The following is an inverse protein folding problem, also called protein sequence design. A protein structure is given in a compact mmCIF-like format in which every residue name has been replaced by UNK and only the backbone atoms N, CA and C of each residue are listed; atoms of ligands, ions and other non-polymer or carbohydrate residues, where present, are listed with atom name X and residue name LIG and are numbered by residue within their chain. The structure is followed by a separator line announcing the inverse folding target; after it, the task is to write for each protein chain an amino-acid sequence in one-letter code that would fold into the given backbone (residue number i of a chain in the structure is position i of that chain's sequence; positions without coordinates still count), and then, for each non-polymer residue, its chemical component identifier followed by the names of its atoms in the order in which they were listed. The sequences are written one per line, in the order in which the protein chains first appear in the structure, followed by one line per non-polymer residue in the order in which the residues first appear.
data_IF_977276188795
#
_entry.id   IF_977276188795
#
_cell.length_a   1.000
_cell.length_b   1.000
_cell.length_c   1.000
_cell.angle_alpha   90.00
_cell.angle_beta   90.00
_cell.angle_gamma   90.00
#
_symmetry.space_group_name_H-M   'P 1'
#
loop_
_entity.id
_entity.type
_entity.pdbx_description
1 polymer ?
#
# COMPACT_ATOMS: atom_id res chain seq x y z
N UNK A 1 23.00 4.55 13.23
CA UNK A 1 23.23 2.96 13.11
C UNK A 1 23.51 2.00 12.00
N UNK A 2 24.01 1.61 11.97
CA UNK A 2 24.31 0.18 10.54
C UNK A 2 24.07 -1.06 11.29
N UNK A 3 22.65 -1.37 10.81
CA UNK A 3 22.45 -2.80 11.51
C UNK A 3 22.24 -3.79 10.33
N UNK A 4 22.60 -5.36 10.35
CA UNK A 4 23.47 -5.79 9.58
C UNK A 4 22.25 -6.98 9.03
N UNK A 5 20.76 -7.30 9.84
CA UNK A 5 20.13 -7.98 9.61
C UNK A 5 18.73 -7.23 9.75
N UNK A 6 18.78 -6.62 11.42
CA UNK A 6 17.53 -5.71 11.78
C UNK A 6 18.51 -4.36 12.51
N UNK A 7 17.58 -2.93 12.16
CA UNK A 7 18.14 -1.96 12.83
C UNK A 7 17.80 -2.29 14.35
N UNK A 8 16.34 -2.52 14.05
CA UNK A 8 15.64 -2.52 15.55
C UNK A 8 14.75 -3.76 15.50
N UNK A 9 14.62 -5.05 16.48
CA UNK A 9 13.76 -5.40 16.55
C UNK A 9 12.87 -5.72 17.60
N UNK A 10 12.00 -5.03 17.95
CA UNK A 10 11.53 -5.06 19.46
C UNK A 10 10.08 -5.51 19.19
N UNK A 11 10.00 -7.06 20.08
CA UNK A 11 8.90 -8.14 19.94
C UNK A 11 8.49 -8.27 21.63
N UNK A 12 6.85 -8.11 21.71
CA UNK A 12 6.69 -8.47 22.86
C UNK A 12 6.39 -7.02 23.63
N UNK A 13 6.89 -5.90 23.10
CA UNK A 13 7.57 -4.90 24.25
C UNK A 13 6.18 -4.28 24.38
N UNK A 14 6.22 -3.62 25.50
CA UNK A 14 5.09 -2.85 26.05
C UNK A 14 5.27 -1.84 26.22
N UNK A 15 5.04 -0.10 25.98
CA UNK A 15 5.98 1.20 25.93
C UNK A 15 6.47 1.44 25.58
N UNK A 16 7.01 1.35 24.41
CA UNK A 16 8.24 1.44 23.54
C UNK A 16 7.94 2.93 22.95
N UNK A 17 9.45 3.44 22.88
CA UNK A 17 9.64 4.98 22.25
C UNK A 17 11.22 4.68 21.88
N UNK A 18 11.15 5.26 20.70
CA UNK A 18 12.36 5.92 19.44
C UNK A 18 12.06 6.90 19.35
N UNK A 19 13.01 7.40 18.94
CA UNK A 19 13.15 9.16 19.04
C UNK A 19 14.56 9.52 17.92
N UNK A 20 14.49 9.98 17.37
CA UNK A 20 15.53 10.91 17.00
C UNK A 20 16.59 9.79 16.59
N UNK A 21 16.26 8.63 15.76
CA UNK A 21 17.11 7.66 15.32
C UNK A 21 17.12 7.64 14.08
N UNK A 22 18.69 7.19 13.27
CA UNK A 22 18.88 7.69 12.18
C UNK A 22 19.40 5.83 11.93
N UNK A 23 18.66 5.01 11.32
CA UNK A 23 19.52 4.15 10.55
C UNK A 23 19.39 3.70 9.35
N UNK A 24 20.31 2.79 8.87
CA UNK A 24 20.43 2.20 7.51
C UNK A 24 21.18 0.37 7.91
N UNK A 25 19.63 0.07 7.24
CA UNK A 25 19.92 -1.29 6.88
C UNK A 25 20.48 -2.25 5.93
N UNK A 26 20.48 -3.53 6.46
CA UNK A 26 20.85 -4.52 5.14
C UNK A 26 19.82 -4.98 5.00
N UNK A 27 18.51 -5.23 5.98
CA UNK A 27 17.24 -5.59 5.54
C UNK A 27 16.35 -4.92 6.36
N UNK A 28 15.16 -5.33 6.76
CA UNK A 28 14.24 -4.26 7.24
C UNK A 28 15.11 -3.13 8.45
N UNK A 29 14.63 -1.84 8.52
CA UNK A 29 14.75 -0.81 9.16
C UNK A 29 14.21 -1.43 10.42
N UNK A 30 12.98 -1.13 10.78
CA UNK A 30 12.77 -1.06 12.64
C UNK A 30 11.19 -1.91 12.61
N UNK A 31 11.69 -3.76 13.21
CA UNK A 31 10.45 -4.42 13.04
C UNK A 31 10.08 -3.99 14.59
N UNK A 32 9.03 -3.95 14.49
CA UNK A 32 7.67 -3.85 15.45
C UNK A 32 6.61 -4.74 15.98
N UNK A 33 7.19 -5.94 16.47
CA UNK A 33 6.57 -6.94 16.64
C UNK A 33 5.71 -7.92 17.86
N UNK A 34 4.26 -7.57 18.11
CA UNK A 34 3.57 -7.65 18.99
C UNK A 34 3.71 -6.75 20.12
N UNK A 35 3.99 -5.53 19.60
CA UNK A 35 3.69 -4.32 20.74
C UNK A 35 3.20 -3.58 21.13
N UNK A 36 2.92 -3.33 22.48
CA UNK A 36 1.77 -2.10 22.03
C UNK A 36 2.59 -0.92 23.32
N UNK A 37 1.76 0.41 22.61
CA UNK A 37 1.48 1.40 22.93
C UNK A 37 2.81 2.18 22.74
N UNK A 38 3.39 1.59 21.44
CA UNK A 38 4.81 2.09 20.59
C UNK A 38 4.46 3.62 20.10
N UNK A 39 5.47 4.36 20.79
CA UNK A 39 5.76 6.05 20.55
C UNK A 39 7.00 5.91 18.92
N UNK A 40 7.31 6.14 17.71
CA UNK A 40 8.32 5.78 16.77
C UNK A 40 8.11 7.67 16.24
N UNK A 41 9.25 8.62 16.46
CA UNK A 41 9.48 10.09 16.23
C UNK A 41 10.50 10.12 15.65
N UNK A 42 10.47 11.21 14.66
CA UNK A 42 11.67 12.37 14.25
C UNK A 42 12.70 11.23 13.67
N UNK A 43 12.53 10.02 12.89
CA UNK A 43 13.23 8.87 12.66
C UNK A 43 13.57 8.65 11.03
N UNK A 44 15.31 8.73 10.23
CA UNK A 44 15.20 8.93 9.61
C UNK A 44 15.81 7.13 8.67
N UNK A 45 15.44 6.41 8.51
CA UNK A 45 14.98 5.25 8.49
C UNK A 45 15.54 4.70 6.94
N UNK A 46 16.96 4.15 6.37
CA UNK A 46 16.94 4.24 5.53
C UNK A 46 17.22 2.40 5.38
N UNK A 47 16.34 1.63 4.23
CA UNK A 47 16.67 0.16 3.82
C UNK A 47 15.95 0.40 2.32
N UNK A 48 17.37 -0.34 1.36
CA UNK A 48 17.49 -0.44 -0.08
C UNK A 48 16.61 -1.75 -0.42
N UNK A 49 16.97 -2.82 0.40
CA UNK A 49 16.82 -4.12 -0.14
C UNK A 49 15.56 -4.47 0.78
N UNK A 50 15.22 -3.98 1.78
CA UNK A 50 13.63 -4.68 2.24
C UNK A 50 13.04 -3.49 3.50
N UNK A 51 12.08 -3.50 4.23
CA UNK A 51 10.90 -2.41 4.81
C UNK A 51 11.98 -1.54 5.67
N UNK A 52 11.23 -0.54 5.35
CA UNK A 52 12.27 0.58 6.29
C UNK A 52 11.49 0.11 7.79
N UNK A 53 10.15 0.36 7.64
CA UNK A 53 9.43 0.18 9.52
C UNK A 53 8.54 -0.98 8.86
N UNK A 54 8.40 -1.66 9.54
CA UNK A 54 7.52 -2.97 9.71
C UNK A 54 6.56 -2.66 11.40
N UNK A 55 5.53 -3.21 10.78
CA UNK A 55 4.46 -3.66 11.79
C UNK A 55 4.19 -4.86 11.98
N UNK A 56 4.57 -5.46 12.81
CA UNK A 56 4.17 -7.09 12.70
C UNK A 56 3.44 -7.59 13.68
N UNK A 57 2.97 -8.62 14.01
CA UNK A 57 1.79 -9.59 14.69
C UNK A 57 2.13 -10.79 14.50
N UNK A 58 3.67 -11.39 14.73
CA UNK A 58 3.76 -12.57 14.06
C UNK A 58 3.65 -13.44 15.54
N UNK A 59 3.63 -15.00 15.62
CA UNK A 59 3.61 -16.27 16.26
C UNK A 59 5.14 -16.71 17.04
N UNK A 60 5.51 -15.01 17.53
CA UNK A 60 6.88 -15.28 17.58
C UNK A 60 6.96 -15.75 19.08
N UNK A 61 5.97 -15.03 20.04
CA UNK A 61 5.93 -15.36 21.33
C UNK A 61 4.85 -16.59 21.57
N UNK A 62 4.60 -17.23 20.75
CA UNK A 62 4.02 -18.64 20.88
C UNK A 62 2.81 -18.57 21.35
N UNK A 63 2.24 -17.13 21.35
CA UNK A 63 0.50 -16.66 20.91
C UNK A 63 0.53 -15.37 20.28
N UNK A 64 -1.28 -15.44 19.53
CA UNK A 64 -0.95 -14.69 18.61
C UNK A 64 -1.36 -13.24 19.86
N UNK A 65 -0.68 -12.67 19.48
CA UNK A 65 -0.69 -11.08 19.89
C UNK A 65 -0.91 -9.69 19.18
N UNK A 66 -1.74 -8.70 19.69
CA UNK A 66 -1.58 -7.58 18.45
C UNK A 66 -0.96 -6.83 18.92
N UNK A 67 0.00 -6.24 17.45
CA UNK A 67 0.05 -4.74 17.84
C UNK A 67 -0.44 -3.92 17.90
N UNK A 68 -0.94 -2.62 19.02
CA UNK A 68 -1.41 -2.06 19.22
C UNK A 68 -1.10 -0.75 19.90
N UNK A 69 -1.98 0.11 19.52
CA UNK A 69 -1.72 1.66 19.89
C UNK A 69 -0.10 1.97 19.57
N UNK A 70 0.06 2.20 18.23
CA UNK A 70 0.95 2.50 17.52
C UNK A 70 0.98 4.19 16.95
N UNK A 71 1.83 4.96 17.09
CA UNK A 71 2.14 6.25 16.80
C UNK A 71 3.27 6.44 15.84
N UNK A 72 3.43 6.35 14.46
CA UNK A 72 4.60 6.73 13.63
C UNK A 72 4.40 8.51 13.33
N UNK A 73 5.69 9.36 13.30
CA UNK A 73 5.11 10.51 13.18
C UNK A 73 6.49 11.61 12.96
N UNK A 74 6.72 12.24 11.69
CA UNK A 74 7.64 13.01 11.74
C UNK A 74 8.65 12.20 11.26
N UNK A 75 9.02 10.97 10.54
CA UNK A 75 9.30 10.14 10.38
C UNK A 75 9.87 10.60 8.49
N UNK A 76 11.24 10.06 8.04
CA UNK A 76 11.67 9.53 6.88
C UNK A 76 12.03 8.36 6.39
N UNK A 77 11.38 7.68 5.37
CA UNK A 77 11.82 6.83 5.30
C UNK A 77 12.42 6.30 3.23
N UNK A 78 13.88 5.74 3.37
CA UNK A 78 14.51 5.83 2.19
C UNK A 78 14.75 4.69 1.88
N UNK A 79 15.12 4.37 0.34
CA UNK A 79 15.98 2.92 0.02
C UNK A 79 17.13 3.71 -0.72
N UNK A 80 17.70 4.56 -0.67
CA UNK A 80 19.37 4.90 -1.09
C UNK A 80 20.65 3.82 -0.76
N UNK A 81 21.69 4.03 -1.32
CA UNK A 81 22.47 2.92 -1.46
C UNK A 81 22.80 2.54 0.11
N UNK A 82 23.24 2.05 0.33
CA UNK A 82 24.03 1.84 1.82
C UNK A 82 24.91 2.84 2.14
N UNK A 83 25.15 3.02 3.45
CA UNK A 83 25.92 4.12 3.86
C UNK A 83 25.65 5.57 3.52
N UNK A 84 24.98 5.50 2.66
CA UNK A 84 24.55 7.28 1.52
C UNK A 84 23.70 8.07 2.53
N UNK A 85 22.70 7.09 3.22
CA UNK A 85 22.10 8.31 4.31
C UNK A 85 23.29 8.58 5.15
N UNK A 86 24.06 7.79 5.65
CA UNK A 86 24.73 7.85 7.13
C UNK A 86 25.96 9.14 7.28
N UNK A 87 26.36 9.11 5.39
CA UNK A 87 27.51 10.34 5.05
C UNK A 87 26.76 11.50 4.32
N UNK A 88 25.51 11.44 4.37
CA UNK A 88 24.95 12.73 4.11
C UNK A 88 24.80 12.85 2.54
N UNK A 89 25.08 11.53 1.30
CA UNK A 89 25.62 11.89 -0.13
C UNK A 89 23.84 11.33 -0.45
N UNK A 90 23.27 10.78 0.40
CA UNK A 90 21.89 10.16 -0.48
C UNK A 90 21.50 9.82 -2.02
N UNK A 91 23.15 8.79 -2.14
CA UNK A 91 23.22 8.11 -3.33
C UNK A 91 22.06 7.11 -4.05
N UNK A 92 22.09 6.98 -5.11
CA UNK A 92 20.81 6.46 -5.75
C UNK A 92 21.61 5.49 -6.49
N UNK A 93 22.78 4.67 -7.02
CA UNK A 93 23.86 4.34 -7.85
C UNK A 93 23.50 2.62 -7.80
N UNK A 94 22.86 2.41 -6.27
CA UNK A 94 22.66 1.17 -5.90
C UNK A 94 21.57 0.22 -6.92
N UNK A 95 22.23 -0.74 -7.72
CA UNK A 95 21.31 -1.64 -8.45
C UNK A 95 21.00 -3.23 -7.60
N UNK A 96 20.56 -3.62 -7.25
CA UNK A 96 20.33 -5.04 -6.58
C UNK A 96 20.15 -5.82 -7.54
N UNK A 97 22.02 -6.65 -7.35
CA UNK A 97 22.49 -7.51 -8.27
C UNK A 97 22.56 -9.16 -8.06
N UNK A 98 21.45 -9.22 -7.19
CA UNK A 98 21.36 -10.87 -6.84
C UNK A 98 21.18 -11.57 -7.87
N UNK A 99 21.83 -12.27 -8.23
CA UNK A 99 21.73 -12.98 -9.44
C UNK A 99 20.55 -14.14 -9.23
N UNK A 100 19.19 -13.23 -10.23
CA UNK A 100 17.97 -13.43 -10.66
C UNK A 100 17.14 -13.38 -9.92
N UNK A 101 17.12 -12.48 -9.08
CA UNK A 101 16.21 -11.67 -8.13
C UNK A 101 16.13 -10.44 -8.53
N UNK A 102 14.89 -10.43 -9.23
CA UNK A 102 14.30 -8.93 -9.69
C UNK A 102 13.75 -8.29 -8.80
N UNK A 103 14.34 -7.81 -7.89
CA UNK A 103 14.05 -6.67 -6.69
C UNK A 103 14.43 -5.53 -7.04
N UNK A 104 13.56 -4.86 -6.95
CA UNK A 104 13.76 -3.19 -6.70
C UNK A 104 14.21 -2.61 -5.35
N UNK A 105 14.48 -1.35 -5.74
CA UNK A 105 14.23 -0.73 -3.85
C UNK A 105 13.16 -0.72 -3.34
N UNK A 106 13.48 -1.19 -1.84
CA UNK A 106 12.23 -1.07 -0.78
C UNK A 106 11.90 -0.08 0.25
N UNK A 107 12.32 0.08 1.07
CA UNK A 107 11.88 0.97 2.01
C UNK A 107 10.89 1.53 2.11
N UNK A 108 10.06 0.47 2.54
CA UNK A 108 8.62 0.65 2.51
C UNK A 108 8.24 0.79 4.02
N UNK A 109 7.22 1.47 4.22
CA UNK A 109 6.19 1.30 5.97
C UNK A 109 5.35 -0.21 5.63
N UNK A 110 4.81 -0.80 6.10
CA UNK A 110 4.09 -2.06 6.01
C UNK A 110 3.52 -2.21 7.81
N UNK A 111 2.38 -2.70 7.43
CA UNK A 111 1.93 -3.70 8.31
C UNK A 111 1.94 -5.31 8.00
N UNK A 112 2.55 -6.08 8.56
CA UNK A 112 2.28 -7.33 7.78
C UNK A 112 3.64 -8.04 7.32
N UNK A 113 4.21 -8.62 6.70
CA UNK A 113 3.06 -10.13 6.05
C UNK A 113 2.70 -10.89 7.84
N UNK A 114 3.49 -10.80 8.65
CA UNK A 114 3.44 -11.58 9.76
C UNK A 114 2.25 -11.24 10.33
N UNK A 115 0.63 -11.57 10.33
CA UNK A 115 -0.33 -11.10 10.75
C UNK A 115 -0.80 -11.65 11.78
N UNK A 116 -0.47 -12.60 12.22
CA UNK A 116 -1.08 -13.90 13.07
C UNK A 116 -2.33 -13.14 14.40
N UNK A 117 -1.30 -11.72 15.27
CA UNK A 117 -2.51 -11.49 16.07
C UNK A 117 -2.97 -10.44 15.93
N UNK A 118 -3.11 -9.45 14.75
CA UNK A 118 -3.20 -8.14 13.89
C UNK A 118 -2.54 -7.08 14.17
N UNK A 119 -3.48 -5.85 13.95
CA UNK A 119 -3.09 -4.58 13.80
C UNK A 119 -4.48 -3.60 14.61
N UNK A 120 -4.16 -3.05 15.69
CA UNK A 120 -4.99 -1.84 15.78
C UNK A 120 -4.46 -1.04 16.03
N UNK A 121 -5.75 0.21 16.20
CA UNK A 121 -4.90 1.71 16.45
C UNK A 121 -4.31 2.26 16.30
N UNK A 122 -3.59 2.36 14.59
CA UNK A 122 -1.99 3.00 14.37
C UNK A 122 -2.39 3.77 13.53
N UNK A 123 -1.46 4.89 14.09
CA UNK A 123 -1.29 6.06 13.66
C UNK A 123 -0.16 6.84 13.04
N UNK A 124 -0.15 6.91 11.83
CA UNK A 124 0.97 7.36 11.12
C UNK A 124 1.10 8.82 10.34
N UNK A 125 1.57 9.56 10.76
CA UNK A 125 1.33 11.17 10.26
C UNK A 125 3.06 11.96 10.41
N UNK A 126 2.75 12.75 9.00
CA UNK A 126 4.06 13.64 8.78
C UNK A 126 5.28 13.03 8.43
N UNK A 127 4.81 12.28 7.81
CA UNK A 127 6.41 11.42 6.97
C UNK A 127 6.67 11.36 5.56
N UNK A 128 7.71 11.49 4.91
CA UNK A 128 8.01 11.78 4.22
C UNK A 128 8.60 10.56 3.48
N UNK A 129 8.54 9.78 2.01
CA UNK A 129 9.41 8.83 1.53
C UNK A 129 9.91 8.96 0.23
N UNK A 130 11.33 8.92 0.13
CA UNK A 130 11.84 8.87 -1.29
C UNK A 130 12.57 7.88 -1.45
N UNK A 131 12.39 7.36 -2.68
CA UNK A 131 13.07 5.91 -3.38
C UNK A 131 12.81 5.02 -2.25
N UNK A 132 11.21 4.70 -2.65
CA UNK A 132 10.73 3.84 -1.48
C UNK A 132 9.34 2.97 -2.55
N UNK A 133 9.09 1.94 -1.87
CA UNK A 133 8.25 1.04 -2.28
C UNK A 133 6.51 1.22 -1.33
N UNK A 134 6.71 2.45 -0.51
CA UNK A 134 5.33 3.33 -0.51
C UNK A 134 4.98 2.93 0.85
N UNK A 135 3.65 2.41 1.11
CA UNK A 135 2.75 2.09 2.20
C UNK A 135 2.30 0.52 1.71
N UNK A 136 2.34 -0.58 2.90
CA UNK A 136 1.62 -1.94 2.70
C UNK A 136 0.67 -1.86 3.87
N UNK A 137 -0.69 -2.43 3.54
CA UNK A 137 -1.31 -2.83 4.71
C UNK A 137 -1.78 -4.10 4.53
N UNK A 138 -1.29 -5.26 5.20
CA UNK A 138 -1.48 -6.66 4.88
C UNK A 138 -2.11 -7.38 5.92
N UNK A 139 -3.08 -8.32 6.10
CA UNK A 139 -3.43 -9.17 6.78
C UNK A 139 -3.14 -10.87 6.04
N UNK A 140 -2.43 -11.65 6.74
CA UNK A 140 -2.44 -12.36 5.53
C UNK A 140 -2.15 -14.15 6.10
N UNK A 141 -2.50 -13.70 7.41
CA UNK A 141 -2.06 -14.89 8.55
C UNK A 141 -3.51 -14.70 9.48
N UNK A 142 -4.55 -14.40 9.33
CA UNK A 142 -5.70 -14.48 10.07
C UNK A 142 -6.49 -13.59 11.06
N UNK A 143 -4.94 -12.31 11.36
CA UNK A 143 -5.48 -11.30 12.55
C UNK A 143 -6.10 -10.22 11.85
N UNK A 144 -6.63 -9.43 12.66
CA UNK A 144 -7.05 -8.13 12.52
C UNK A 144 -6.80 -6.85 12.35
N UNK A 145 -7.19 -6.57 11.28
CA UNK A 145 -6.49 -4.76 10.99
C UNK A 145 -7.25 -3.90 10.99
N UNK A 146 -7.22 -3.01 11.88
CA UNK A 146 -8.58 -2.39 12.30
C UNK A 146 -8.04 -0.59 12.85
N UNK A 147 -8.76 0.01 12.46
CA UNK A 147 -8.73 1.58 13.05
C UNK A 147 -7.41 1.96 12.77
N UNK A 148 -6.82 2.82 11.59
CA UNK A 148 -5.84 2.63 10.95
C UNK A 148 -5.78 4.03 9.73
N UNK A 149 -4.62 4.97 10.41
CA UNK A 149 -4.92 6.52 9.45
C UNK A 149 -3.60 6.60 9.07
N UNK A 150 -3.26 7.28 8.21
CA UNK A 150 -2.40 7.55 7.39
C UNK A 150 -2.70 8.84 7.09
N UNK A 151 -2.08 10.11 7.26
CA UNK A 151 -2.12 11.64 7.42
C UNK A 151 -1.14 12.33 7.24
N UNK A 152 -1.05 13.27 5.96
CA UNK A 152 -0.26 14.19 5.72
C UNK A 152 0.99 13.33 5.19
N UNK A 153 1.17 12.94 4.39
CA UNK A 153 2.06 11.95 3.66
C UNK A 153 2.72 12.15 2.51
N UNK A 154 4.10 12.87 2.34
CA UNK A 154 4.96 13.16 1.03
C UNK A 154 5.50 11.80 0.24
N UNK A 155 5.25 11.60 -0.93
CA UNK A 155 6.15 10.46 -1.62
C UNK A 155 6.68 11.12 -3.03
N UNK A 156 8.10 10.81 -3.19
CA UNK A 156 8.64 10.83 -4.73
C UNK A 156 9.40 9.57 -4.68
N UNK A 157 9.62 9.09 -6.14
CA UNK A 157 10.32 8.31 -6.52
C UNK A 157 9.79 7.13 -5.74
N UNK A 158 8.71 6.36 -6.09
CA UNK A 158 8.18 5.31 -5.67
C UNK A 158 8.27 4.13 -6.71
N UNK A 159 8.78 3.44 -6.35
CA UNK A 159 9.55 2.15 -7.11
C UNK A 159 8.55 1.27 -7.54
N UNK A 160 7.10 0.93 -6.57
CA UNK A 160 6.46 0.33 -6.81
C UNK A 160 5.23 1.31 -6.52
N UNK A 161 3.89 0.79 -6.11
CA UNK A 161 2.58 1.18 -6.01
C UNK A 161 2.78 2.00 -4.36
N UNK A 162 2.35 3.38 -4.75
CA UNK A 162 2.26 4.09 -3.30
C UNK A 162 1.65 3.55 -2.21
N UNK A 163 0.38 3.26 -2.31
CA UNK A 163 -0.06 2.36 -1.31
C UNK A 163 -0.56 1.08 -1.64
N UNK A 164 -0.44 -0.43 -1.08
CA UNK A 164 -1.18 -1.53 -1.58
C UNK A 164 -2.01 -2.09 -0.33
N UNK A 165 -2.73 -2.41 -0.19
CA UNK A 165 -4.14 -2.89 0.99
C UNK A 165 -4.46 -4.18 0.39
N UNK A 166 -4.15 -5.14 1.30
CA UNK A 166 -4.35 -6.49 1.28
C UNK A 166 -4.92 -6.94 2.13
N UNK A 167 -5.84 -8.11 1.57
CA UNK A 167 -6.36 -9.20 3.14
C UNK A 167 -6.53 -10.34 1.87
N UNK A 168 -5.31 -11.44 2.30
CA UNK A 168 -4.96 -12.66 1.81
C UNK A 168 -5.29 -14.06 2.21
N UNK A 169 -5.24 -15.05 2.37
CA UNK A 169 -5.17 -16.17 3.09
C UNK A 169 -3.94 -17.11 2.89
N UNK A 170 -2.79 -16.44 3.37
CA UNK A 170 -1.33 -17.31 3.32
C UNK A 170 -1.17 -18.15 4.61
N UNK A 171 -2.19 -17.99 5.31
CA UNK A 171 -2.35 -18.72 6.82
C UNK A 171 -1.29 -19.44 7.74
N UNK A 172 -0.53 -18.94 7.52
CA UNK A 172 1.14 -19.20 8.39
C UNK A 172 1.21 -20.15 9.86
N UNK A 173 -0.11 -19.10 10.52
CA UNK A 173 -0.31 -19.77 11.66
C UNK A 173 -0.90 -20.58 12.05
N UNK A 174 -1.75 -21.67 13.72
CA UNK A 174 -1.38 -22.49 14.16
C UNK A 174 -2.83 -22.69 12.62
N UNK A 175 -2.96 -23.98 12.26
CA UNK A 175 -4.36 -24.67 12.04
C UNK A 175 -5.77 -24.32 12.73
N UNK A 176 -6.93 -24.07 11.79
CA UNK A 176 -7.91 -23.76 11.95
C UNK A 176 -8.11 -22.33 12.60
N UNK A 177 -7.59 -20.95 12.38
CA UNK A 177 -7.66 -19.74 12.35
C UNK A 177 -8.22 -19.37 11.21
N UNK A 178 -9.64 -18.53 11.46
CA UNK A 178 -10.05 -17.97 10.29
C UNK A 178 -9.02 -16.79 9.42
N UNK A 179 -9.59 -16.62 8.25
CA UNK A 179 -9.28 -15.32 7.53
C UNK A 179 -9.34 -13.98 8.28
N UNK A 180 -8.19 -13.41 7.97
CA UNK A 180 -8.57 -12.10 8.72
C UNK A 180 -9.86 -11.31 8.21
N UNK A 181 -9.41 -10.02 9.58
CA UNK A 181 -10.62 -8.80 8.98
C UNK A 181 -9.65 -7.65 8.80
N UNK A 182 -10.36 -7.19 7.84
CA UNK A 182 -9.56 -6.02 7.52
C UNK A 182 -10.11 -4.32 7.16
N UNK A 183 -10.26 -3.66 8.30
CA UNK A 183 -11.56 -2.52 8.08
C UNK A 183 -11.19 -1.47 8.63
N UNK A 184 -11.87 -0.03 8.24
CA UNK A 184 -11.39 1.49 9.17
C UNK A 184 -10.30 1.94 9.11
N UNK A 185 -9.94 1.90 7.44
CA UNK A 185 -8.68 2.58 7.65
C UNK A 185 -9.00 3.62 6.74
N UNK A 186 -8.35 4.89 6.85
CA UNK A 186 -8.53 6.41 5.99
C UNK A 186 -6.97 6.35 5.95
N UNK A 187 -6.69 6.96 4.66
CA UNK A 187 -5.51 7.37 4.23
C UNK A 187 -5.81 8.56 3.20
N UNK A 188 -5.40 9.80 4.32
CA UNK A 188 -5.42 11.21 3.85
C UNK A 188 -4.71 12.03 3.32
N UNK A 189 -4.92 13.56 2.91
CA UNK A 189 -3.49 13.98 2.55
C UNK A 189 -2.37 13.53 2.21
N UNK A 190 -2.16 13.05 0.73
CA UNK A 190 -1.67 12.28 0.17
C UNK A 190 -0.56 13.13 -0.67
N UNK A 191 0.70 13.30 -0.99
CA UNK A 191 1.10 13.97 -2.53
C UNK A 191 1.96 13.28 -2.59
N UNK A 192 2.00 12.78 -3.55
CA UNK A 192 2.94 11.65 -4.55
C UNK A 192 3.26 12.30 -5.97
N UNK A 193 4.73 11.82 -6.29
CA UNK A 193 5.20 12.50 -7.32
C UNK A 193 6.26 11.04 -8.51
N UNK A 194 6.10 10.78 -9.45
CA UNK A 194 7.35 9.87 -10.24
C UNK A 194 6.97 8.68 -9.50
N UNK A 195 6.03 8.13 -9.33
CA UNK A 195 5.05 6.62 -9.36
C UNK A 195 5.65 5.91 -10.39
N UNK A 196 6.71 4.96 -10.69
CA UNK A 196 6.91 4.06 -11.48
C UNK A 196 7.10 2.91 -10.78
N UNK A 197 6.69 1.51 -11.06
CA UNK A 197 7.19 0.42 -10.86
C UNK A 197 8.30 0.01 -11.12
N UNK A 198 8.70 -1.29 -10.53
CA UNK A 198 10.09 -2.06 -10.92
C UNK A 198 10.33 -1.73 -12.46
N UNK A 199 11.85 -1.66 -13.05
CA UNK A 199 12.49 -2.08 -13.91
C UNK A 199 11.41 -2.60 -15.02
N UNK A 200 11.33 -3.68 -14.88
CA UNK A 200 10.67 -5.32 -15.54
C UNK A 200 9.04 -5.37 -15.33
N UNK A 201 8.40 -4.65 -14.00
CA UNK A 201 7.44 -4.39 -14.39
C UNK A 201 6.89 -2.86 -13.53
N UNK A 202 6.93 -2.38 -14.70
CA UNK A 202 6.29 -0.78 -13.94
C UNK A 202 5.22 -0.47 -13.76
N UNK A 203 3.89 -1.17 -14.58
CA UNK A 203 2.75 -1.64 -15.05
C UNK A 203 1.80 -1.25 -13.78
N UNK A 204 2.13 -1.06 -12.29
CA UNK A 204 1.51 -1.96 -11.07
C UNK A 204 0.19 -0.91 -10.84
N UNK A 205 0.27 0.50 -11.11
CA UNK A 205 -0.68 1.50 -10.96
C UNK A 205 -0.79 2.23 -9.71
N UNK A 206 -1.57 3.18 -9.75
CA UNK A 206 -1.27 4.35 -8.49
C UNK A 206 -1.86 3.99 -6.98
N UNK A 207 -2.49 2.95 -7.20
CA UNK A 207 -3.15 1.92 -5.99
C UNK A 207 -3.61 0.54 -6.61
N UNK A 208 -3.60 -0.36 -5.22
CA UNK A 208 -4.14 -1.41 -5.41
C UNK A 208 -5.19 -1.99 -3.68
N UNK A 209 -5.62 -2.24 -3.79
CA UNK A 209 -6.90 -2.73 -2.81
C UNK A 209 -7.51 -4.03 -2.99
N UNK A 210 -7.33 -4.67 -2.53
CA UNK A 210 -7.82 -6.03 -2.89
C UNK A 210 -8.17 -7.31 -1.79
N UNK A 211 -9.16 -7.36 -1.43
CA UNK A 211 -9.72 -8.77 -1.22
C UNK A 211 -9.75 -9.87 -1.46
N UNK A 212 -10.29 -10.91 -0.83
CA UNK A 212 -10.50 -12.32 -1.64
C UNK A 212 -11.97 -12.82 -1.42
N UNK A 213 -11.98 -13.69 -2.58
CA UNK A 213 -13.77 -13.94 -2.76
C UNK A 213 -14.11 -14.45 -1.36
N UNK A 214 -15.53 -13.92 -0.92
CA UNK A 214 -15.74 -14.42 0.39
C UNK A 214 -15.45 -12.97 1.50
N UNK A 215 -14.12 -12.61 1.59
CA UNK A 215 -13.79 -11.61 2.63
C UNK A 215 -13.08 -10.21 1.61
N UNK A 216 -14.08 -8.96 2.83
CA UNK A 216 -13.99 -7.60 2.11
C UNK A 216 -13.08 -6.95 2.75
N UNK A 217 -12.41 -6.28 2.27
CA UNK A 217 -11.49 -4.78 2.84
C UNK A 217 -13.27 -3.71 3.07
N UNK A 218 -12.98 -3.46 4.68
CA UNK A 218 -14.43 -2.96 4.69
C UNK A 218 -13.91 -1.72 5.33
N UNK A 219 -14.92 -0.43 5.08
CA UNK A 219 -14.71 1.10 5.34
C UNK A 219 -13.44 1.95 5.08
N UNK A 220 -12.73 1.85 4.33
CA UNK A 220 -11.99 2.38 3.41
C UNK A 220 -12.34 3.89 2.89
N UNK A 221 -11.58 4.46 3.10
CA UNK A 221 -11.47 6.26 3.25
C UNK A 221 -10.17 6.81 2.10
N UNK A 222 -10.18 7.62 1.28
CA UNK A 222 -9.33 7.63 0.17
C UNK A 222 -9.77 9.17 0.28
N UNK A 223 -8.82 10.43 0.83
CA UNK A 223 -9.22 11.46 0.79
C UNK A 223 -7.93 12.61 0.30
N UNK A 224 -8.10 13.77 -0.12
CA UNK A 224 -7.45 14.77 -0.28
C UNK A 224 -5.80 14.04 -0.85
N UNK A 225 -6.00 13.01 -2.02
CA UNK A 225 -5.07 12.54 -2.57
C UNK A 225 -4.64 12.89 -3.97
N UNK A 226 -3.06 13.66 -3.92
CA UNK A 226 -2.46 13.67 -5.56
C UNK A 226 -1.60 12.44 -6.12
N UNK A 227 -1.37 11.89 -7.02
CA UNK A 227 -0.71 11.13 -7.78
C UNK A 227 -0.03 11.37 -9.06
N UNK A 228 1.17 11.59 -9.67
CA UNK A 228 2.07 11.22 -10.87
C UNK A 228 2.53 10.23 -10.98
N UNK A 229 1.58 9.37 -11.95
CA UNK A 229 1.99 8.37 -12.40
C UNK A 229 2.68 8.30 -13.66
N UNK A 230 4.08 7.46 -13.63
CA UNK A 230 5.24 7.71 -14.83
C UNK A 230 4.37 7.07 -16.16
N UNK A 231 2.90 6.24 -16.02
CA UNK A 231 2.49 5.77 -17.47
C UNK A 231 3.13 4.92 -18.31
N UNK A 232 2.48 5.12 -19.51
CA UNK A 232 3.48 4.36 -20.84
C UNK A 232 2.78 3.34 -20.67
N UNK A 233 1.40 2.77 -20.47
CA UNK A 233 1.26 1.02 -20.72
C UNK A 233 0.22 1.16 -21.77
N UNK A 234 0.30 0.01 -22.72
CA UNK A 234 -0.24 -0.09 -23.77
C UNK A 234 -1.81 -0.43 -23.20
N UNK A 235 -2.68 -0.37 -24.32
CA UNK A 235 -4.41 -0.69 -24.05
C UNK A 235 -4.32 -2.27 -23.99
N UNK A 236 -3.50 -2.91 -24.31
CA UNK A 236 -3.06 -4.71 -23.87
C UNK A 236 -3.47 -5.11 -22.53
N UNK A 237 -2.80 -4.31 -21.63
CA UNK A 237 -3.22 -4.70 -20.04
C UNK A 237 -4.59 -4.09 -19.54
N UNK A 238 -5.73 -3.71 -20.36
CA UNK A 238 -6.85 -3.52 -20.25
C UNK A 238 -7.61 -4.64 -19.76
N UNK A 239 -7.50 -5.48 -20.12
CA UNK A 239 -8.14 -7.00 -20.59
C UNK A 239 -7.57 -7.95 -19.78
N UNK A 240 -6.31 -7.65 -19.51
CA UNK A 240 -5.72 -8.78 -18.38
C UNK A 240 -6.40 -9.22 -17.44
N UNK A 241 -6.18 -10.22 -17.24
CA UNK A 241 -7.25 -11.44 -15.69
C UNK A 241 -6.31 -11.12 -14.64
N UNK A 242 -6.83 -10.30 -13.51
CA UNK A 242 -6.12 -10.44 -12.53
C UNK A 242 -6.18 -11.30 -11.73
N UNK A 243 -5.37 -12.01 -11.37
CA UNK A 243 -5.40 -13.61 -10.73
C UNK A 243 -5.54 -13.30 -9.44
N UNK A 244 -6.30 -14.46 -8.28
CA UNK A 244 -6.64 -13.67 -6.98
C UNK A 244 -5.24 -13.96 -5.89
N UNK A 245 -4.31 -15.02 -6.42
CA UNK A 245 -3.20 -15.29 -5.30
C UNK A 245 -3.89 -15.13 -4.06
N UNK A 246 -4.40 -16.10 -3.58
CA UNK A 246 -4.93 -15.96 -2.42
C UNK A 246 -4.13 -16.20 -1.38
N UNK A 247 -3.35 -17.29 -1.51
CA UNK A 247 -2.52 -17.88 -0.60
C UNK A 247 -1.10 -17.70 -0.85
N UNK A 248 -0.60 -16.29 -1.82
CA UNK A 248 0.53 -16.52 -1.83
C UNK A 248 1.12 -15.01 -1.47
N UNK A 249 2.42 -15.07 -1.29
CA UNK A 249 2.95 -13.86 -0.46
C UNK A 249 2.78 -12.33 -1.52
N UNK A 250 2.43 -11.74 -0.36
CA UNK A 250 1.61 -10.61 -0.85
C UNK A 250 1.88 -9.63 -1.12
N UNK A 251 2.98 -9.34 -2.08
CA UNK A 251 3.90 -8.17 -3.01
C UNK A 251 2.87 -7.77 -4.45
N UNK A 252 3.00 -6.47 -4.26
CA UNK A 252 2.28 -5.93 -5.76
C UNK A 252 3.22 -6.38 -6.99
N UNK A 253 4.19 -6.69 -7.34
CA UNK A 253 4.59 -7.37 -8.27
C UNK A 253 3.91 -8.43 -9.15
N UNK A 254 3.66 -9.48 -8.08
CA UNK A 254 2.84 -10.13 -8.34
C UNK A 254 1.73 -10.54 -9.28
N UNK A 255 1.28 -9.46 -9.60
CA UNK A 255 0.14 -9.14 -10.27
C UNK A 255 1.00 -8.41 -11.73
N UNK A 256 2.14 -7.86 -11.78
CA UNK A 256 3.22 -6.99 -13.10
C UNK A 256 2.34 -6.59 -13.49
N UNK A 257 1.35 -6.35 -14.27
CA UNK A 257 0.09 -5.11 -15.26
C UNK A 257 -0.43 -5.22 -15.06
N UNK A 258 -1.45 -3.89 -14.08
CA UNK A 258 -2.68 -3.77 -13.31
C UNK A 258 -3.49 -3.40 -14.64
N UNK A 259 -4.57 -3.57 -14.48
CA UNK A 259 -5.50 -3.34 -15.87
C UNK A 259 -6.10 -1.47 -15.66
N UNK A 260 -5.69 -0.90 -14.18
CA UNK A 260 -6.20 0.46 -14.44
C UNK A 260 -4.50 1.05 -14.08
N UNK A 261 -3.99 2.08 -14.76
CA UNK A 261 -3.55 3.23 -14.59
C UNK A 261 -3.37 4.04 -13.08
N UNK A 262 -4.70 4.18 -12.72
CA UNK A 262 -5.12 4.75 -11.12
C UNK A 262 -4.89 3.82 -10.17
N UNK A 263 -6.52 3.61 -9.73
CA UNK A 263 -6.71 2.33 -8.76
C UNK A 263 -7.16 1.83 -8.64
N UNK A 264 -7.19 0.49 -8.44
CA UNK A 264 -8.05 -0.92 -8.31
C UNK A 264 -8.03 -1.36 -7.63
N UNK A 265 -9.62 -1.33 -7.47
CA UNK A 265 -10.61 -2.44 -6.07
C UNK A 265 -11.15 -3.91 -6.50
N UNK A 266 -10.95 -4.04 -5.62
CA UNK A 266 -11.38 -5.09 -5.84
C UNK A 266 -12.14 -6.04 -4.39
N UNK A 267 -12.62 -6.59 -3.97
CA UNK A 267 -13.59 -7.08 -2.92
C UNK A 267 -13.44 -6.26 -1.98
N UNK A 268 -14.34 -4.63 -2.11
CA UNK A 268 -14.33 -4.19 -1.15
C UNK A 268 -15.34 -3.43 -0.70
N UNK A 269 -15.77 -3.39 0.91
CA UNK A 269 -17.06 -3.02 1.11
C UNK A 269 -17.32 -1.52 1.85
N UNK A 270 -18.13 -0.59 1.36
CA UNK A 270 -18.30 1.02 2.26
C UNK A 270 -16.99 1.68 1.61
N UNK A 271 -16.33 2.01 0.29
CA UNK A 271 -15.53 2.69 -0.11
C UNK A 271 -15.88 3.91 -0.01
N UNK A 272 -15.32 4.94 0.06
CA UNK A 272 -14.78 6.58 0.06
C UNK A 272 -13.75 7.15 -0.67
N UNK A 273 -13.76 7.36 -2.02
CA UNK A 273 -12.90 8.39 -2.57
C UNK A 273 -13.22 9.48 -2.75
N UNK A 274 -12.27 10.77 -2.32
CA UNK A 274 -12.91 11.82 -2.15
C UNK A 274 -11.92 12.76 -2.37
N UNK A 275 -11.76 14.21 -3.35
CA UNK A 275 -11.27 14.94 -3.82
C UNK A 275 -9.72 14.38 -4.09
N UNK A 276 -9.73 13.73 -5.21
CA UNK A 276 -8.89 12.85 -5.71
C UNK A 276 -7.66 13.53 -7.44
N UNK A 277 -6.75 13.87 -7.45
CA UNK A 277 -6.18 14.61 -8.64
C UNK A 277 -4.77 12.83 -9.22
N UNK A 278 -5.59 12.84 -10.25
CA UNK A 278 -4.54 11.25 -10.61
C UNK A 278 -4.08 11.89 -12.10
N UNK A 279 -3.39 12.19 -12.30
CA UNK A 279 -1.86 12.09 -13.34
C UNK A 279 -1.44 11.29 -14.13
N UNK A 280 -0.81 11.13 -15.37
CA UNK A 280 0.25 10.39 -15.89
C UNK A 280 1.39 11.20 -16.78
N UNK A 281 2.89 10.81 -16.21
CA UNK A 281 3.46 11.62 -16.81
C UNK A 281 3.67 10.99 -18.77
N UNK A 282 3.61 10.10 -19.01
CA UNK A 282 3.42 9.11 -19.99
C UNK A 282 2.52 9.08 -20.43
N UNK A 283 2.04 8.86 -21.83
CA UNK A 283 0.69 8.76 -22.56
C UNK A 283 0.50 6.82 -21.80
N UNK A 284 -0.44 6.96 -20.67
CA UNK A 284 -1.14 5.37 -20.59
C UNK A 284 -2.41 5.41 -21.33
N UNK A 285 -3.02 4.18 -22.07
CA UNK A 285 -4.11 3.69 -22.47
C UNK A 285 -4.78 3.09 -21.66
N UNK A 286 -4.64 3.09 -20.29
CA UNK A 286 -5.85 2.50 -19.21
C UNK A 286 -6.90 3.83 -18.75
N UNK A 287 -8.06 2.81 -18.13
CA UNK A 287 -8.57 3.56 -17.19
C UNK A 287 -7.86 4.21 -15.81
N UNK A 288 -8.66 5.11 -15.16
CA UNK A 288 -8.09 5.83 -14.07
C UNK A 288 -8.45 4.58 -13.03
N UNK A 289 -9.43 4.32 -13.08
CA UNK A 289 -10.65 3.38 -11.95
C UNK A 289 -10.77 2.21 -12.88
N UNK A 290 -10.83 1.36 -11.89
CA UNK A 290 -11.80 -0.10 -11.74
C UNK A 290 -11.98 -0.73 -10.69
N UNK A 291 -13.47 -0.96 -10.48
CA UNK A 291 -13.69 -1.97 -9.49
C UNK A 291 -13.95 -2.79 -10.08
N UNK A 292 -13.68 -4.12 -9.36
CA UNK A 292 -14.53 -6.19 -9.14
C UNK A 292 -14.67 -6.05 -7.95
N UNK A 293 -16.21 -6.36 -7.86
CA UNK A 293 -16.73 -7.11 -6.49
C UNK A 293 -16.56 -5.85 -5.34
N UNK A 294 -17.49 -4.64 -5.78
CA UNK A 294 -17.46 -3.58 -5.34
C UNK A 294 -18.55 -3.08 -4.26
N UNK A 295 -18.90 -2.85 -3.00
CA UNK A 295 -20.54 -2.81 -2.68
C UNK A 295 -20.51 -1.43 -1.94
N UNK A 296 -21.28 -0.78 -1.76
CA UNK A 296 -21.24 0.60 -0.84
C UNK A 296 -20.40 1.61 -1.06
N UNK A 297 -19.84 2.06 -2.77
CA UNK A 297 -18.88 2.82 -3.01
C UNK A 297 -19.64 4.25 -3.29
N UNK A 298 -18.58 5.43 -3.06
CA UNK A 298 -18.84 6.70 -3.35
C UNK A 298 -17.51 7.63 -3.89
N UNK A 299 -18.00 8.08 -5.24
CA UNK A 299 -16.64 8.85 -5.81
C UNK A 299 -17.17 10.04 -5.89
N UNK A 300 -16.31 11.27 -5.04
CA UNK A 300 -16.79 12.73 -5.10
C UNK A 300 -15.64 13.38 -5.73
N UNK A 301 -15.34 14.42 -6.60
CA UNK A 301 -14.24 15.39 -6.67
C UNK A 301 -13.12 14.59 -7.48
N UNK A 302 -13.86 14.22 -8.24
CA UNK A 302 -12.42 13.47 -9.38
C UNK A 302 -11.31 14.21 -10.50
N UNK A 303 -10.22 14.75 -10.20
CA UNK A 303 -10.07 14.78 -11.48
C UNK A 303 -8.93 13.91 -11.81
N UNK A 304 -8.58 13.05 -12.85
CA UNK A 304 -8.23 11.84 -13.13
C UNK A 304 -7.60 11.85 -14.77
N UNK A 305 -6.90 11.98 -15.39
CA UNK A 305 -6.21 11.37 -16.57
C UNK A 305 -6.94 10.59 -16.56
N UNK A 306 -7.21 10.33 -18.15
CA UNK A 306 -7.82 8.57 -18.46
C UNK A 306 -7.04 8.17 -19.63
N UNK A 307 -7.00 7.38 -20.39
CA UNK A 307 -6.34 6.79 -21.79
C UNK A 307 -7.53 6.96 -22.91
N UNK A 308 -6.95 7.67 -24.15
CA UNK A 308 -7.62 8.16 -25.37
C UNK A 308 -9.45 7.70 -25.44
N UNK A 309 -9.39 6.43 -25.34
CA UNK A 309 -10.62 5.64 -25.83
C UNK A 309 -10.76 5.17 -24.74
N UNK A 310 -9.93 5.49 -23.39
CA UNK A 310 -10.93 4.30 -21.82
C UNK A 310 -11.67 5.13 -21.62
N UNK A 311 -12.69 4.74 -20.93
CA UNK A 311 -13.41 5.19 -19.69
C UNK A 311 -13.10 5.20 -18.75
N UNK A 312 -13.31 6.31 -17.90
CA UNK A 312 -12.93 6.98 -16.32
C UNK A 312 -13.00 5.69 -15.36
N UNK A 313 -14.16 4.66 -15.68
CA UNK A 313 -14.34 3.66 -14.71
C UNK A 313 -14.27 2.63 -15.33
N UNK A 314 -14.08 1.65 -15.01
CA UNK A 314 -14.49 0.09 -15.75
C UNK A 314 -15.52 -0.68 -13.82
N UNK A 315 -16.40 -0.67 -14.34
CA UNK A 315 -17.23 -1.43 -13.15
C UNK A 315 -17.82 -2.99 -13.59
N UNK A 316 -17.08 -3.99 -12.16
CA UNK A 316 -17.49 -5.47 -12.31
C UNK A 316 -18.04 -5.89 -11.43
N UNK A 317 -19.24 -6.35 -11.42
CA UNK A 317 -20.12 -7.07 -10.05
C UNK A 317 -20.26 -5.50 -8.89
N UNK A 318 -20.22 -4.61 -9.19
CA UNK A 318 -20.67 -3.20 -8.06
C UNK A 318 -22.16 -3.28 -7.70
N UNK A 319 -22.26 -2.56 -6.67
CA UNK A 319 -23.74 -2.33 -6.33
C UNK A 319 -23.80 -0.78 -5.41
N UNK A 320 -24.63 -0.11 -5.46
CA UNK A 320 -24.78 1.18 -4.83
C UNK A 320 -23.46 1.52 -4.71
N UNK A 321 -23.76 2.25 -5.98
CA UNK A 321 -22.25 3.02 -6.12
C UNK A 321 -22.76 4.54 -6.70
N UNK A 322 -22.09 5.79 -6.12
CA UNK A 322 -22.59 6.82 -6.77
C UNK A 322 -21.19 7.58 -7.00
N UNK A 323 -21.27 8.57 -8.04
CA UNK A 323 -20.05 9.35 -8.57
C UNK A 323 -20.88 10.54 -9.01
N UNK A 324 -19.94 11.37 -8.39
CA UNK A 324 -20.12 12.89 -8.36
C UNK A 324 -18.94 13.57 -8.81
N UNK A 325 -19.18 15.25 -9.44
CA UNK A 325 -18.32 15.85 -9.90
C UNK A 325 -17.05 15.31 -10.33
N UNK A 326 -16.88 14.20 -11.56
CA UNK A 326 -16.11 13.38 -11.79
C UNK A 326 -15.20 14.38 -13.50
N UNK A 327 -14.19 14.61 -13.38
CA UNK A 327 -13.86 15.16 -14.93
C UNK A 327 -14.78 14.13 -16.27
N UNK A 328 -15.24 14.42 -17.25
CA UNK A 328 -15.35 14.34 -18.42
C UNK A 328 -16.27 12.99 -17.87
N UNK A 329 -17.29 13.12 -17.15
CA UNK A 329 -18.32 11.72 -16.64
C UNK A 329 -19.44 12.77 -15.82
N UNK A 330 -20.74 12.44 -16.31
CA UNK A 330 -21.83 13.09 -15.45
C UNK A 330 -21.98 12.27 -14.13
N UNK A 331 -23.07 12.82 -13.18
CA UNK A 331 -22.94 12.07 -11.83
C UNK A 331 -23.61 10.90 -12.35
N UNK A 332 -23.41 9.92 -11.47
CA UNK A 332 -23.98 8.63 -11.87
C UNK A 332 -24.54 7.98 -10.26
N UNK A 333 -25.51 7.52 -10.09
CA UNK A 333 -26.19 6.48 -9.00
C UNK A 333 -26.92 5.28 -9.89
N UNK A 334 -25.73 4.23 -9.20
CA UNK A 334 -26.28 2.62 -9.60
C UNK A 334 -26.32 1.75 -8.27
N UNK A 335 -28.05 1.14 -8.35
CA UNK A 335 -28.11 0.12 -7.59
C UNK A 335 -27.24 -1.33 -7.79
N UNK A 336 -27.47 -1.91 -8.85
CA UNK A 336 -26.27 -3.30 -9.26
C UNK A 336 -26.04 -3.37 -10.71
N UNK A 337 -24.93 -3.30 -11.13
CA UNK A 337 -24.30 -3.70 -12.19
C UNK A 337 -23.36 -4.78 -12.51
N UNK A 338 -23.45 -5.94 -13.47
CA UNK A 338 -22.71 -6.84 -13.44
C UNK A 338 -21.36 -6.38 -14.61
N UNK A 339 -21.76 -5.42 -15.42
CA UNK A 339 -20.25 -4.77 -16.21
C UNK A 339 -21.15 -3.70 -16.53
N UNK A 340 -19.94 -2.31 -16.48
CA UNK A 340 -20.68 -1.40 -17.37
C UNK A 340 -18.84 -0.61 -17.22
N UNK A 341 -19.09 0.31 -18.20
CA UNK A 341 -17.76 1.78 -18.89
C UNK A 341 -18.82 2.03 -18.64
N UNK A 342 -18.05 3.80 -18.13
CA UNK A 342 -18.27 4.81 -17.77
C UNK A 342 -17.17 6.09 -18.14
#
# INVERSE_FOLDING_TARGET
MHGGHFCILATGVDNLTIDNVRADADRDGFDIDCCKNVRISNCNINSPTDDGLCLKSSFALGYARITENVTITNCQVYGYDHGSLMDGTFKSEFIDEAPNVNHCITGRLKLGTESNGGFRNITISNCVFERSRGIAIETADGGLIEDVLFDNISMRDVTDTPFFIRLNARMRGPEGVPVGICRRITINNLNVYDVGGRPKSPELGAAMVMGIPGYYIEDLTLSNIRIYYRGGVSKDAIDKEVPQNIDTYPDPYRWHSMPAYGMYFRYVKGLRVNNVVLRYMNRDERPAFILDDVHNASFSHIDAQKGKDAPQFILKNVSNISIHEVNELDDVKLGKVEKKEL
#
